data_IF_548102816312
#
_entry.id   IF_548102816312
#
_cell.length_a   1.000
_cell.length_b   1.000
_cell.length_c   1.000
_cell.angle_alpha   90.00
_cell.angle_beta   90.00
_cell.angle_gamma   90.00
#
_symmetry.space_group_name_H-M   'P 1'
#
loop_
_entity.id
_entity.type
_entity.pdbx_description
1 polymer ?
#
# COMPACT_ATOMS: atom_id res chain seq x y z
N UNK A 1 -24.80 -17.77 -59.63
CA UNK A 1 -24.22 -18.55 -58.78
C UNK A 1 -23.16 -17.67 -58.23
N UNK A 2 -23.07 -16.92 -57.16
CA UNK A 2 -21.87 -15.77 -56.82
C UNK A 2 -22.51 -14.80 -55.36
N UNK A 3 -23.15 -15.51 -54.64
CA UNK A 3 -23.42 -14.39 -53.43
C UNK A 3 -23.23 -15.13 -52.29
N UNK A 4 -22.73 -16.56 -51.62
CA UNK A 4 -22.51 -16.98 -51.07
C UNK A 4 -21.10 -16.77 -49.76
N UNK A 5 -20.29 -16.23 -50.66
CA UNK A 5 -18.79 -15.86 -50.34
C UNK A 5 -18.89 -14.94 -49.15
N UNK A 6 -19.72 -14.15 -49.81
CA UNK A 6 -19.17 -12.29 -48.81
C UNK A 6 -19.82 -12.34 -47.42
N UNK A 7 -21.09 -13.33 -47.38
CA UNK A 7 -20.84 -13.45 -45.65
C UNK A 7 -20.15 -14.39 -45.16
N UNK A 8 -19.27 -15.89 -45.45
CA UNK A 8 -18.45 -15.89 -44.52
C UNK A 8 -17.02 -15.60 -44.19
N UNK A 9 -17.00 -14.56 -44.80
CA UNK A 9 -15.23 -13.95 -44.30
C UNK A 9 -16.18 -12.15 -43.76
N UNK A 10 -17.35 -12.04 -43.61
CA UNK A 10 -17.95 -11.09 -42.90
C UNK A 10 -17.74 -11.58 -41.23
N UNK A 11 -18.01 -12.81 -40.89
CA UNK A 11 -18.55 -13.98 -39.75
C UNK A 11 -17.15 -14.17 -38.68
N UNK A 12 -16.09 -14.32 -39.70
CA UNK A 12 -14.93 -14.80 -39.26
C UNK A 12 -14.06 -13.37 -38.84
N UNK A 13 -14.16 -12.43 -39.31
CA UNK A 13 -13.93 -10.87 -39.09
C UNK A 13 -14.50 -10.34 -37.90
N UNK A 14 -15.81 -10.48 -37.59
CA UNK A 14 -16.74 -10.20 -36.39
C UNK A 14 -16.65 -11.44 -34.97
N UNK A 15 -16.14 -12.29 -35.13
CA UNK A 15 -15.22 -12.93 -34.66
C UNK A 15 -14.32 -12.99 -34.11
N UNK A 16 -13.04 -12.58 -34.91
CA UNK A 16 -11.77 -12.45 -34.41
C UNK A 16 -12.09 -10.66 -33.78
N UNK A 17 -12.69 -9.94 -33.95
CA UNK A 17 -13.03 -8.27 -32.96
C UNK A 17 -13.21 -9.17 -31.84
N UNK A 18 -14.07 -9.82 -31.79
CA UNK A 18 -14.51 -10.50 -30.03
C UNK A 18 -13.85 -11.18 -29.39
N UNK A 19 -12.62 -11.84 -29.98
CA UNK A 19 -11.70 -12.85 -30.04
C UNK A 19 -10.64 -12.08 -29.80
N UNK A 20 -10.14 -10.54 -30.01
CA UNK A 20 -9.58 -9.61 -29.11
C UNK A 20 -10.65 -9.18 -27.81
N UNK A 21 -10.00 -10.46 -26.62
CA UNK A 21 -10.00 -9.99 -25.79
C UNK A 21 -9.09 -9.23 -24.96
N UNK A 22 -10.36 -8.31 -24.47
CA UNK A 22 -9.75 -6.98 -23.92
C UNK A 22 -8.52 -7.18 -22.90
N UNK A 23 -7.41 -6.85 -23.73
CA UNK A 23 -6.35 -7.07 -22.50
C UNK A 23 -6.24 -6.53 -20.92
N UNK A 24 -6.00 -6.80 -19.75
CA UNK A 24 -7.04 -6.18 -18.71
C UNK A 24 -6.02 -5.58 -18.44
N UNK A 25 -6.58 -3.97 -18.30
CA UNK A 25 -6.48 -2.92 -17.85
C UNK A 25 -4.86 -3.08 -17.63
N UNK A 26 -4.03 -2.35 -17.91
CA UNK A 26 -2.76 -2.12 -17.13
C UNK A 26 -2.60 -1.58 -15.63
N UNK A 27 -1.82 -1.82 -14.67
CA UNK A 27 -1.62 -0.89 -13.24
C UNK A 27 -1.46 0.17 -13.71
N UNK A 28 -2.06 0.66 -13.23
CA UNK A 28 -1.52 2.23 -13.19
C UNK A 28 -0.96 2.86 -12.01
N UNK A 29 0.43 2.94 -12.06
CA UNK A 29 1.15 3.63 -10.54
C UNK A 29 1.21 5.10 -10.61
N UNK A 30 0.52 5.70 -11.08
CA UNK A 30 1.04 7.54 -11.20
C UNK A 30 -0.63 8.26 -10.62
N UNK A 31 -1.74 6.99 -10.64
CA UNK A 31 -2.85 7.57 -10.75
C UNK A 31 -3.06 8.26 -9.01
N UNK A 32 -2.54 7.67 -7.94
CA UNK A 32 -2.39 8.33 -6.68
C UNK A 32 -0.89 7.85 -6.26
N UNK A 33 -0.21 8.88 -5.63
CA UNK A 33 0.87 8.94 -5.11
C UNK A 33 0.84 9.22 -3.75
N UNK A 34 1.79 8.70 -2.84
CA UNK A 34 2.11 8.60 -1.42
C UNK A 34 3.50 9.72 -1.26
N UNK A 35 3.32 10.46 -0.15
CA UNK A 35 4.68 10.67 0.59
C UNK A 35 5.08 10.76 1.76
N UNK A 36 6.02 10.03 2.27
CA UNK A 36 5.89 9.57 3.87
C UNK A 36 6.17 11.14 4.19
N UNK A 37 5.22 11.02 6.03
CA UNK A 37 5.14 11.81 7.06
C UNK A 37 5.90 12.02 7.99
N UNK A 38 5.43 10.32 8.97
CA UNK A 38 5.86 10.30 10.04
C UNK A 38 6.14 8.86 10.66
N UNK A 39 5.81 8.68 11.41
CA UNK A 39 5.30 7.61 12.72
C UNK A 39 5.05 7.67 13.86
N UNK A 40 4.03 6.87 14.45
CA UNK A 40 4.04 6.57 15.71
C UNK A 40 3.36 5.60 16.36
N UNK A 41 4.23 5.26 17.31
CA UNK A 41 3.47 3.53 17.97
C UNK A 41 2.54 3.94 18.90
N UNK A 42 1.52 3.43 19.25
CA UNK A 42 0.62 3.21 20.05
C UNK A 42 0.39 2.33 20.57
N UNK A 43 0.17 2.20 22.10
CA UNK A 43 -0.44 1.13 23.04
C UNK A 43 -1.89 0.79 22.53
N UNK A 44 -2.34 -0.37 22.23
CA UNK A 44 -3.52 -0.79 21.76
C UNK A 44 -3.84 -1.52 23.48
N UNK A 45 -3.17 -2.45 23.70
CA UNK A 45 -3.67 -2.69 25.04
C UNK A 45 -2.10 -3.25 25.98
N UNK A 46 -2.35 -3.86 27.05
CA UNK A 46 -0.97 -4.01 27.87
C UNK A 46 -0.40 -4.96 26.91
N UNK A 47 -0.30 -5.97 26.30
CA UNK A 47 0.28 -6.71 25.20
C UNK A 47 0.59 -6.67 23.54
N UNK A 48 -0.51 -5.89 23.09
CA UNK A 48 -0.19 -5.20 22.29
C UNK A 48 0.11 -3.53 21.65
N UNK A 49 0.69 -3.31 20.66
CA UNK A 49 0.78 -2.03 20.04
C UNK A 49 0.79 -1.91 18.69
N UNK A 50 0.70 -0.77 17.71
CA UNK A 50 0.52 -0.84 17.02
C UNK A 50 1.15 0.76 16.20
N UNK A 51 2.17 0.29 14.96
CA UNK A 51 3.05 0.95 14.50
C UNK A 51 2.47 1.98 13.41
N UNK A 52 1.70 2.94 13.22
CA UNK A 52 1.45 3.98 11.98
C UNK A 52 1.82 4.85 11.39
N UNK A 53 2.19 4.48 10.46
CA UNK A 53 2.88 5.02 9.43
C UNK A 53 2.31 6.35 8.56
N UNK A 54 2.26 7.27 8.73
CA UNK A 54 1.59 8.60 8.07
C UNK A 54 1.95 8.56 6.95
N UNK A 55 1.26 9.06 6.18
CA UNK A 55 1.31 9.49 4.76
C UNK A 55 0.78 10.38 4.24
N UNK A 56 0.80 11.30 3.51
CA UNK A 56 0.04 12.57 2.57
C UNK A 56 0.30 11.31 1.18
N UNK A 57 -1.32 11.87 0.69
CA UNK A 57 -1.43 10.81 -0.33
C UNK A 57 -2.19 11.71 -1.52
N UNK A 58 -1.68 11.90 -2.66
CA UNK A 58 -2.01 12.77 -3.60
C UNK A 58 -3.02 11.68 -4.81
N UNK A 59 -4.28 12.35 -5.17
CA UNK A 59 -4.98 11.94 -6.37
C UNK A 59 -4.91 12.83 -7.47
N UNK A 60 -3.96 12.30 -8.77
CA UNK A 60 -3.44 12.66 -9.72
C UNK A 60 -4.90 12.57 -10.90
N UNK A 61 -6.30 11.76 -10.39
CA UNK A 61 -7.33 11.53 -11.73
C UNK A 61 -8.43 12.85 -11.41
N UNK A 62 -9.45 12.56 -12.65
CA UNK A 62 -10.34 13.92 -12.63
C UNK A 62 -11.87 12.92 -11.71
N UNK A 63 -11.58 11.49 -10.89
CA UNK A 63 -12.78 11.00 -9.86
C UNK A 63 -12.10 11.28 -8.69
N UNK A 64 -12.98 11.01 -7.64
CA UNK A 64 -13.02 10.73 -6.20
C UNK A 64 -12.60 9.32 -5.92
N UNK A 65 -12.08 9.69 -4.86
CA UNK A 65 -11.13 7.60 -4.65
C UNK A 65 -11.43 7.42 -3.17
N UNK A 66 -11.54 6.03 -2.90
CA UNK A 66 -11.88 5.80 -1.31
C UNK A 66 -10.72 4.65 -1.03
N UNK A 67 -10.13 5.16 -0.49
CA UNK A 67 -8.54 4.36 0.12
C UNK A 67 -9.16 3.74 1.72
N UNK A 68 -9.33 2.67 1.41
CA UNK A 68 -9.88 1.77 2.83
C UNK A 68 -10.07 -0.21 2.42
N UNK A 69 -9.11 -0.46 3.42
CA UNK A 69 -9.79 -2.01 3.65
C UNK A 69 -10.97 -2.00 2.85
N UNK A 70 -10.68 -3.62 1.46
CA UNK A 70 -11.49 -4.12 1.30
C UNK A 70 -11.04 -5.31 0.23
N UNK A 71 -12.32 -6.13 -0.31
CA UNK A 71 -12.08 -7.08 -1.19
C UNK A 71 -10.94 -7.22 -1.95
N UNK A 72 -11.41 -5.85 -2.92
CA UNK A 72 -10.48 -5.33 -4.19
C UNK A 72 -9.17 -4.91 -3.59
N UNK A 73 -9.04 -4.57 -2.65
CA UNK A 73 -7.96 -3.73 -1.89
C UNK A 73 -6.44 -4.75 -1.11
N UNK A 74 -5.79 -4.92 -1.99
CA UNK A 74 -4.54 -5.84 -1.38
C UNK A 74 -3.48 -4.76 -0.66
N UNK A 75 -2.76 -4.97 0.55
CA UNK A 75 -1.78 -4.14 1.08
C UNK A 75 -0.75 -5.45 0.53
N UNK A 76 0.55 -5.11 0.52
CA UNK A 76 1.61 -5.91 0.21
C UNK A 76 2.76 -5.17 0.48
N UNK A 77 4.16 -5.83 1.38
CA UNK A 77 5.02 -5.37 1.45
C UNK A 77 6.21 -5.40 0.05
N UNK A 78 6.71 -4.54 -0.18
CA UNK A 78 7.88 -4.54 -1.38
C UNK A 78 9.16 -5.17 -0.41
N UNK A 79 10.04 -5.54 -0.45
CA UNK A 79 10.69 -6.11 0.65
C UNK A 79 11.82 -5.52 -0.29
N UNK A 80 12.93 -5.42 0.96
CA UNK A 80 14.40 -4.51 -0.02
C UNK A 80 15.34 -5.49 -0.45
N UNK A 81 15.26 -6.76 0.01
CA UNK A 81 16.32 -7.85 -0.47
C UNK A 81 16.58 -7.66 -2.08
N UNK A 82 15.28 -7.83 -2.55
CA UNK A 82 15.31 -8.07 -4.23
C UNK A 82 13.76 -7.17 -4.81
N UNK A 83 13.60 -6.05 -4.05
CA UNK A 83 12.24 -5.65 -4.62
C UNK A 83 10.95 -6.35 -4.43
N UNK A 84 11.09 -8.02 -4.18
CA UNK A 84 9.37 -8.72 -4.54
C UNK A 84 8.38 -8.46 -3.31
N UNK A 85 7.10 -8.91 -4.00
CA UNK A 85 6.20 -8.54 -3.15
C UNK A 85 5.55 -9.86 -2.07
N UNK A 86 5.45 -9.41 -0.68
CA UNK A 86 4.98 -10.27 0.13
C UNK A 86 4.20 -9.84 1.09
N UNK A 87 3.00 -10.52 0.77
CA UNK A 87 1.89 -10.33 1.99
C UNK A 87 1.92 -11.16 3.78
N UNK A 88 2.97 -11.77 3.86
CA UNK A 88 3.17 -12.16 5.59
C UNK A 88 2.78 -11.14 6.71
N UNK A 89 3.26 -9.98 6.39
CA UNK A 89 2.54 -9.15 6.79
C UNK A 89 1.54 -8.25 6.97
N UNK A 90 0.73 -8.31 8.17
CA UNK A 90 -0.65 -7.60 8.27
C UNK A 90 -0.39 -6.00 8.34
N UNK A 91 -1.04 -5.34 7.07
CA UNK A 91 -0.91 -4.05 7.18
C UNK A 91 -2.03 -3.85 7.02
N UNK A 92 -2.86 -2.87 7.45
CA UNK A 92 -4.04 -2.17 6.99
C UNK A 92 -4.47 -0.61 7.42
N UNK A 93 -5.26 -0.04 6.40
CA UNK A 93 -5.61 1.43 6.42
C UNK A 93 -6.09 1.46 8.13
N UNK A 94 -5.58 2.59 8.80
CA UNK A 94 -6.06 2.83 9.76
C UNK A 94 -7.38 3.48 10.06
N UNK A 95 -7.51 3.90 8.93
CA UNK A 95 -9.40 4.42 8.55
C UNK A 95 -9.78 4.38 7.09
N UNK A 96 -10.67 4.59 7.28
CA UNK A 96 -11.21 4.71 5.77
C UNK A 96 -11.22 6.22 5.14
N UNK A 97 -10.01 6.58 4.07
CA UNK A 97 -10.53 7.82 3.70
C UNK A 97 -10.24 8.43 2.35
N UNK A 98 -11.62 9.32 2.14
CA UNK A 98 -12.17 9.78 1.30
C UNK A 98 -10.84 10.80 0.13
N UNK A 99 -10.99 10.49 -0.78
CA UNK A 99 -9.53 11.10 -1.48
C UNK A 99 -10.47 11.85 -2.60
N UNK A 100 -10.38 13.17 -2.63
CA UNK A 100 -10.99 14.27 -3.36
C UNK A 100 -10.19 13.95 -5.05
N UNK A 101 -11.01 14.12 -6.36
CA UNK A 101 -10.46 14.54 -7.51
C UNK A 101 -9.46 15.29 -7.24
N UNK A 102 -8.48 15.38 -7.81
CA UNK A 102 -6.68 16.54 -7.88
C UNK A 102 -6.52 17.14 -6.69
N UNK A 103 -6.80 16.13 -5.32
CA UNK A 103 -6.72 16.52 -3.66
C UNK A 103 -5.96 15.54 -3.16
N UNK A 104 -4.92 16.57 -2.07
CA UNK A 104 -4.48 15.44 -1.21
C UNK A 104 -5.62 15.25 -0.17
N UNK A 105 -4.46 14.15 1.07
CA UNK A 105 -5.38 13.63 1.94
C UNK A 105 -4.35 12.93 2.83
N UNK A 106 -4.55 13.04 4.31
CA UNK A 106 -4.07 12.05 5.08
C UNK A 106 -4.28 10.69 5.02
N UNK A 107 -3.57 9.92 5.54
CA UNK A 107 -4.06 8.25 5.50
C UNK A 107 -2.84 7.77 6.73
N UNK A 108 -2.83 6.95 7.45
CA UNK A 108 -2.52 6.21 7.91
C UNK A 108 -2.68 4.88 7.84
N UNK A 109 -0.85 3.95 7.76
CA UNK A 109 -1.09 2.15 7.60
C UNK A 109 -1.08 1.92 8.93
N UNK A 110 -1.69 1.00 9.45
CA UNK A 110 -1.48 0.18 10.64
C UNK A 110 -0.58 -1.03 10.61
N UNK A 111 0.27 -1.14 11.60
CA UNK A 111 0.97 -2.26 11.55
C UNK A 111 0.61 -2.60 12.80
N UNK A 112 -0.23 -3.52 13.08
CA UNK A 112 -0.39 -4.04 14.72
C UNK A 112 1.08 -5.73 15.36
N UNK A 113 0.90 -5.48 16.25
CA UNK A 113 2.08 -6.39 16.52
C UNK A 113 1.92 -6.24 18.41
N UNK A 114 1.90 -7.89 18.45
CA UNK A 114 2.71 -7.93 19.99
C UNK A 114 3.71 -7.13 20.36
N UNK A 115 3.14 -6.14 21.35
CA UNK A 115 4.47 -5.63 21.84
C UNK A 115 4.23 -5.38 23.95
N UNK A 116 5.04 -6.03 24.18
CA UNK A 116 4.89 -5.87 25.69
C UNK A 116 4.82 -4.14 26.08
N UNK A 117 4.18 -3.69 26.57
CA UNK A 117 4.75 -1.91 26.42
C UNK A 117 5.08 -1.82 27.78
N UNK A 118 6.14 -1.00 28.08
CA UNK A 118 6.95 -1.13 29.30
C UNK A 118 6.62 0.01 30.42
N UNK A 119 6.60 0.09 31.26
CA UNK A 119 5.96 0.53 33.07
C UNK A 119 6.29 1.84 32.30
N UNK A 120 5.46 2.75 32.92
CA UNK A 120 5.88 4.11 32.99
C UNK A 120 7.07 4.82 33.86
N UNK A 121 8.32 5.47 32.85
CA UNK A 121 9.59 5.80 33.62
C UNK A 121 11.04 4.27 33.35
N UNK A 122 10.39 3.36 32.36
CA UNK A 122 11.36 2.32 32.27
C UNK A 122 12.81 2.93 30.76
N UNK A 123 13.53 3.46 31.84
CA UNK A 123 14.74 3.45 30.96
C UNK A 123 14.79 3.23 29.71
N UNK A 124 14.72 1.37 29.44
CA UNK A 124 15.26 0.79 28.35
C UNK A 124 13.89 1.32 27.19
N UNK A 125 13.02 2.32 27.28
CA UNK A 125 11.59 2.33 26.50
C UNK A 125 12.10 2.27 25.02
N UNK A 126 12.92 3.42 25.11
CA UNK A 126 13.16 3.92 23.64
C UNK A 126 13.88 2.96 23.27
N UNK A 127 14.99 2.33 23.51
CA UNK A 127 15.72 1.21 23.10
C UNK A 127 14.92 -0.11 22.40
N UNK A 128 13.73 -0.28 23.55
CA UNK A 128 12.52 -1.56 23.16
C UNK A 128 11.70 -1.23 21.71
N UNK A 129 11.60 0.52 21.80
CA UNK A 129 11.14 0.69 20.48
C UNK A 129 11.49 0.80 18.93
N UNK A 130 13.01 1.25 19.49
CA UNK A 130 13.53 1.03 18.60
C UNK A 130 13.66 0.01 17.79
N UNK A 131 14.12 -1.10 18.64
CA UNK A 131 13.95 -2.58 18.44
C UNK A 131 12.82 -3.26 17.61
N UNK A 132 11.57 -3.03 18.14
CA UNK A 132 10.64 -2.90 17.61
C UNK A 132 10.16 -2.31 15.91
N UNK A 133 10.95 -1.01 15.80
CA UNK A 133 10.61 -0.48 14.41
C UNK A 133 11.65 -1.12 13.48
N UNK A 134 12.69 -1.55 14.03
CA UNK A 134 13.53 -1.92 13.29
C UNK A 134 13.17 -3.80 13.13
N UNK A 135 12.85 -4.23 13.74
CA UNK A 135 12.12 -5.63 13.33
C UNK A 135 11.12 -5.63 12.53
N UNK A 136 10.03 -5.05 12.81
CA UNK A 136 9.25 -4.80 11.79
C UNK A 136 9.53 -3.99 10.14
N UNK A 137 10.64 -3.11 10.27
CA UNK A 137 10.78 -2.39 9.18
C UNK A 137 11.80 -2.64 7.96
N UNK A 138 12.80 -3.34 9.11
CA UNK A 138 14.38 -4.08 8.68
C UNK A 138 14.41 -4.19 6.96
N UNK A 139 13.07 -5.30 6.55
CA UNK A 139 13.53 -5.69 5.02
C UNK A 139 12.12 -4.73 4.52
N UNK A 140 11.95 -3.89 5.12
CA UNK A 140 10.65 -3.06 4.38
C UNK A 140 11.52 -2.29 3.22
N UNK A 141 11.27 -2.38 2.05
CA UNK A 141 11.66 -0.87 1.30
C UNK A 141 10.19 -0.20 0.76
N UNK A 142 8.92 -0.62 0.83
CA UNK A 142 7.73 0.17 0.34
C UNK A 142 6.88 -0.50 0.80
N UNK A 143 4.94 -0.11 1.29
CA UNK A 143 4.36 -0.43 1.14
C UNK A 143 3.60 -0.30 -0.27
N UNK A 144 2.49 -1.37 -0.91
CA UNK A 144 2.33 -1.09 -1.98
C UNK A 144 0.64 -1.33 -1.55
N UNK A 145 -0.27 -0.42 -1.93
CA UNK A 145 -1.30 -1.16 -2.08
C UNK A 145 -1.97 -1.38 -3.82
N UNK A 146 -2.45 -2.54 -4.05
CA UNK A 146 -2.84 -3.02 -5.33
C UNK A 146 -4.86 -2.90 -5.43
N UNK A 147 -5.24 -1.82 -5.54
CA UNK A 147 -6.99 -2.29 -5.99
C UNK A 147 -7.37 -2.67 -7.41
N UNK A 148 -7.62 -3.79 -6.88
CA UNK A 148 -7.80 -4.65 -8.35
C UNK A 148 -9.30 -3.85 -8.75
N UNK A 149 -10.09 -3.53 -8.84
CA UNK A 149 -11.29 -2.71 -9.15
C UNK A 149 -11.03 -1.65 -10.25
N UNK A 150 -10.27 -0.86 -9.80
CA UNK A 150 -9.50 0.45 -10.62
C UNK A 150 -7.87 -0.09 -11.46
N UNK A 151 -7.43 -1.04 -10.94
CA UNK A 151 -6.20 -1.26 -11.07
C UNK A 151 -5.15 0.12 -10.86
N UNK A 152 -5.35 0.43 -9.80
CA UNK A 152 -4.08 1.19 -9.22
C UNK A 152 -3.39 0.42 -8.34
N UNK A 153 -2.10 0.79 -8.53
CA UNK A 153 -0.89 0.64 -7.68
C UNK A 153 -0.27 1.94 -7.29
N UNK A 154 -0.35 1.67 -5.96
CA UNK A 154 -0.64 3.07 -5.23
C UNK A 154 0.57 2.22 -4.01
N UNK A 155 2.24 2.69 -4.38
CA UNK A 155 3.31 2.68 -3.09
C UNK A 155 3.23 3.94 -2.50
N UNK A 156 3.45 3.41 -1.41
CA UNK A 156 3.80 3.45 0.10
C UNK A 156 5.17 3.88 0.11
N UNK A 157 5.92 5.15 -0.62
CA UNK A 157 7.39 4.46 -0.15
C UNK A 157 8.23 4.84 1.22
N UNK A 158 9.53 3.99 1.69
CA UNK A 158 9.79 4.14 3.37
C UNK A 158 10.32 5.69 3.15
N UNK A 159 10.27 6.24 4.30
CA UNK A 159 10.94 7.62 4.91
C UNK A 159 11.25 7.59 6.45
N UNK A 160 10.80 6.02 7.17
CA UNK A 160 11.44 6.13 8.02
C UNK A 160 12.91 5.58 8.85
N UNK A 161 13.66 6.27 7.96
CA UNK A 161 15.03 5.84 7.81
C UNK A 161 15.83 6.61 9.18
N UNK A 162 14.84 8.07 9.26
CA UNK A 162 15.47 8.43 10.15
C UNK A 162 15.16 8.37 11.72
N UNK A 163 13.65 7.62 11.62
CA UNK A 163 13.54 7.11 12.67
C UNK A 163 14.78 5.24 13.19
N UNK A 164 15.50 4.62 12.28
CA UNK A 164 16.66 3.84 12.56
C UNK A 164 17.87 4.78 12.71
N UNK A 165 17.53 5.82 12.16
CA UNK A 165 19.06 6.45 12.40
C UNK A 165 19.05 7.50 14.29
N UNK A 166 17.80 8.20 14.61
CA UNK A 166 18.03 8.42 15.54
C UNK A 166 18.30 7.57 16.96
N UNK A 167 18.11 6.56 16.61
CA UNK A 167 18.47 5.06 17.18
C UNK A 167 19.59 4.57 17.14
N UNK A 168 20.26 4.85 16.20
CA UNK A 168 21.75 4.50 16.18
C UNK A 168 23.01 5.25 16.86
N UNK A 169 22.41 6.47 17.05
CA UNK A 169 23.95 6.99 17.72
C UNK A 169 23.77 6.68 19.25
N UNK A 170 24.64 6.46 20.19
CA UNK A 170 25.07 6.68 21.47
C UNK A 170 25.08 8.02 21.82
N UNK A 171 24.51 8.69 22.33
CA UNK A 171 25.45 10.21 23.42
C UNK A 171 26.13 9.41 24.57
#
# INVERSE_FOLDING_TARGET
MGFSVALALSTIIFFFVRIATTAPKPWNTSAITASYVGAQLRQVDSGNASLYLAYEVQNHTDSDYRLADGPAALVMTRLRADGSLSSQQQVRFSYPTFLPARQRARVALEIPAPFGWPEDGDPSFQDKLRDFVNQKLADVQAFVLFDQADRFDIEFPNGWQELRMASASPR
#
